data_IF_283240667409
#
_entry.id   IF_283240667409
#
_cell.length_a   1.000
_cell.length_b   1.000
_cell.length_c   1.000
_cell.angle_alpha   90.00
_cell.angle_beta   90.00
_cell.angle_gamma   90.00
#
_symmetry.space_group_name_H-M   'P 1'
#
loop_
_entity.id
_entity.type
_entity.pdbx_description
1 polymer ?
#
# COMPACT_ATOMS: atom_id res chain seq x y z
N UNK A 1 0.72 5.44 -16.83
CA UNK A 1 -0.33 5.03 -15.78
C UNK A 1 0.08 4.20 -14.36
N UNK A 2 1.28 3.46 -13.93
CA UNK A 2 1.79 2.89 -13.46
C UNK A 2 2.65 3.41 -12.59
N UNK A 3 2.95 4.47 -12.64
CA UNK A 3 3.49 5.75 -11.66
C UNK A 3 1.83 6.30 -11.00
N UNK A 4 1.28 6.43 -11.35
CA UNK A 4 -0.19 6.57 -10.62
C UNK A 4 -0.69 5.97 -9.39
N UNK A 5 -0.41 4.77 -9.64
CA UNK A 5 -1.13 3.72 -8.11
C UNK A 5 0.23 4.05 -7.29
N UNK A 6 1.58 3.92 -8.30
CA UNK A 6 2.78 4.15 -7.15
C UNK A 6 2.19 5.32 -6.15
N UNK A 7 2.85 5.99 -7.15
CA UNK A 7 2.33 7.55 -6.03
C UNK A 7 1.36 7.73 -5.08
N UNK A 8 -0.14 6.87 -5.02
CA UNK A 8 -0.98 6.45 -3.75
C UNK A 8 -0.26 5.65 -2.88
N UNK A 9 0.69 4.30 -3.30
CA UNK A 9 0.76 3.30 -2.10
C UNK A 9 2.11 4.58 -1.37
N UNK A 10 2.47 5.69 -2.45
CA UNK A 10 3.78 6.13 -1.08
C UNK A 10 2.62 7.57 -0.40
N UNK A 11 1.46 7.48 -0.59
CA UNK A 11 1.54 8.98 -0.20
C UNK A 11 1.69 10.59 -0.44
N UNK A 12 1.75 10.27 -1.84
CA UNK A 12 2.23 10.94 -2.71
C UNK A 12 1.23 11.98 -3.33
N UNK A 13 0.28 11.14 -4.17
CA UNK A 13 -0.94 11.85 -4.27
C UNK A 13 -1.64 12.59 -3.67
N UNK A 14 -1.73 13.98 -3.96
CA UNK A 14 -2.29 14.77 -3.53
C UNK A 14 -3.71 14.97 -4.01
N UNK A 15 -4.24 14.66 -5.22
CA UNK A 15 -5.34 14.97 -6.12
C UNK A 15 -5.95 13.30 -7.13
N UNK A 16 -6.29 12.72 -6.51
CA UNK A 16 -6.73 11.24 -6.61
C UNK A 16 -8.46 11.60 -5.96
N UNK A 17 -7.73 10.52 -4.41
CA UNK A 17 -8.85 10.48 -3.42
C UNK A 17 -9.75 11.57 -3.49
N UNK A 18 -9.39 12.93 -4.15
CA UNK A 18 -9.87 14.45 -4.33
C UNK A 18 -11.15 14.49 -4.73
N UNK A 19 -10.65 13.58 -6.68
CA UNK A 19 -11.19 13.84 -7.51
C UNK A 19 -12.50 12.52 -7.39
N UNK A 20 -12.54 11.56 -6.65
CA UNK A 20 -14.01 10.65 -6.32
C UNK A 20 -14.36 11.38 -5.45
N UNK A 21 -13.83 12.05 -4.07
CA UNK A 21 -15.29 13.24 -3.50
C UNK A 21 -15.46 13.81 -4.45
N UNK A 22 -14.72 14.56 -5.07
CA UNK A 22 -15.68 15.53 -6.11
C UNK A 22 -16.94 14.70 -7.65
N UNK A 23 -16.45 13.61 -8.30
CA UNK A 23 -17.24 12.66 -8.39
C UNK A 23 -18.38 12.52 -7.45
N UNK A 24 -18.14 11.96 -5.74
CA UNK A 24 -19.65 11.54 -5.09
C UNK A 24 -20.32 13.35 -4.62
N UNK A 25 -19.67 14.37 -4.77
CA UNK A 25 -20.07 15.80 -4.73
C UNK A 25 -20.97 16.14 -5.99
N UNK A 26 -20.53 16.04 -7.20
CA UNK A 26 -21.23 16.02 -8.15
C UNK A 26 -22.46 15.51 -8.56
N UNK A 27 -22.56 13.91 -8.32
CA UNK A 27 -23.57 13.20 -8.39
C UNK A 27 -24.92 13.64 -7.52
N UNK A 28 -24.40 14.07 -5.95
CA UNK A 28 -25.39 14.16 -5.11
C UNK A 28 -25.88 15.62 -5.74
N UNK A 29 -25.10 16.52 -6.05
CA UNK A 29 -25.78 17.91 -6.66
C UNK A 29 -26.49 18.07 -7.85
N UNK A 30 -27.29 16.59 -8.21
CA UNK A 30 -27.83 16.28 -9.46
C UNK A 30 -29.33 16.30 -8.46
N UNK A 31 -28.95 15.61 -7.32
CA UNK A 31 -30.30 15.61 -6.54
C UNK A 31 -30.70 14.09 -6.18
N UNK A 32 -31.38 13.32 -5.31
CA UNK A 32 -31.72 12.03 -5.60
C UNK A 32 -32.26 11.20 -6.96
N UNK A 33 -32.65 11.95 -7.24
CA UNK A 33 -33.62 11.31 -8.47
C UNK A 33 -32.57 11.04 -9.50
N UNK A 34 -31.37 11.92 -9.52
CA UNK A 34 -29.94 11.40 -10.71
C UNK A 34 -29.14 10.96 -9.93
N UNK A 35 -28.95 10.65 -8.94
CA UNK A 35 -27.86 9.91 -8.40
C UNK A 35 -27.38 8.61 -8.93
N UNK A 36 -28.14 7.61 -9.65
CA UNK A 36 -27.72 6.60 -10.61
C UNK A 36 -26.98 7.04 -11.67
N UNK A 37 -27.77 8.17 -12.27
CA UNK A 37 -27.09 8.30 -13.48
C UNK A 37 -25.79 9.37 -13.18
N UNK A 38 -25.73 10.03 -12.37
CA UNK A 38 -24.44 10.73 -11.89
C UNK A 38 -23.50 10.09 -11.55
N UNK A 39 -23.36 8.96 -10.47
CA UNK A 39 -22.74 7.22 -10.57
C UNK A 39 -22.17 6.74 -11.82
N UNK A 40 -23.07 6.33 -12.51
CA UNK A 40 -22.35 5.89 -13.89
C UNK A 40 -21.61 6.67 -14.75
N UNK A 41 -21.83 7.90 -15.03
CA UNK A 41 -21.46 8.96 -15.75
C UNK A 41 -20.27 9.67 -15.64
N UNK A 42 -19.76 9.62 -13.80
CA UNK A 42 -18.42 10.44 -13.15
C UNK A 42 -17.89 9.41 -12.13
N UNK A 43 -18.83 8.53 -11.86
CA UNK A 43 -18.04 7.43 -10.75
C UNK A 43 -17.69 6.33 -11.61
N UNK A 44 -18.22 5.91 -11.99
CA UNK A 44 -17.61 4.47 -12.34
C UNK A 44 -16.78 4.10 -13.30
N UNK A 45 -16.32 5.34 -14.87
CA UNK A 45 -15.92 5.47 -15.26
C UNK A 45 -14.52 5.33 -14.20
N UNK A 46 -13.90 6.38 -13.45
CA UNK A 46 -12.93 6.62 -12.22
C UNK A 46 -12.97 4.94 -11.46
N UNK A 47 -13.17 4.91 -11.20
CA UNK A 47 -13.44 2.99 -10.54
C UNK A 47 -13.06 2.22 -11.13
N UNK A 48 -13.71 2.35 -12.56
CA UNK A 48 -13.36 0.87 -13.51
C UNK A 48 -11.40 1.52 -13.98
N UNK A 49 -10.96 2.72 -14.09
CA UNK A 49 -9.74 3.04 -14.89
C UNK A 49 -8.56 2.72 -13.26
N UNK A 50 -9.08 3.22 -12.45
CA UNK A 50 -8.71 2.34 -11.18
C UNK A 50 -8.08 0.65 -11.23
N UNK A 51 -9.11 0.45 -11.24
CA UNK A 51 -8.64 -1.13 -10.93
C UNK A 51 -7.92 -1.48 -12.23
N UNK A 52 -7.66 -1.27 -13.34
CA UNK A 52 -6.90 -1.38 -13.95
C UNK A 52 -5.42 -1.01 -14.08
N UNK A 53 -5.24 0.15 -12.97
CA UNK A 53 -3.83 0.53 -12.68
C UNK A 53 -3.38 0.41 -11.26
N UNK A 54 -4.41 -0.55 -10.25
CA UNK A 54 -3.85 -0.62 -9.01
C UNK A 54 -3.62 -2.46 -9.18
N UNK A 55 -4.05 -3.06 -9.77
CA UNK A 55 -3.23 -4.57 -9.59
C UNK A 55 -1.87 -4.56 -10.30
N UNK A 56 -1.42 -3.98 -11.66
CA UNK A 56 -0.13 -4.05 -12.12
C UNK A 56 0.75 -3.59 -11.26
N UNK A 57 -0.23 -2.30 -10.34
CA UNK A 57 1.14 -1.45 -9.38
C UNK A 57 0.90 -2.72 -8.14
N UNK A 58 0.29 -3.07 -7.32
CA UNK A 58 0.76 -3.73 -6.62
C UNK A 58 1.39 -5.19 -6.76
N UNK A 59 1.07 -5.90 -8.34
CA UNK A 59 2.48 -6.90 -8.73
C UNK A 59 3.48 -6.47 -8.92
N UNK A 60 4.02 -4.90 -9.02
CA UNK A 60 4.98 -4.25 -9.12
C UNK A 60 5.82 -3.85 -7.77
N UNK A 61 5.02 -3.51 -6.86
CA UNK A 61 5.04 -3.27 -5.72
C UNK A 61 5.69 -4.72 -4.46
N UNK A 62 4.68 -5.98 -4.84
CA UNK A 62 5.30 -6.96 -4.52
C UNK A 62 6.78 -7.70 -4.96
N UNK A 63 6.85 -7.23 -6.22
CA UNK A 63 8.00 -7.85 -7.29
C UNK A 63 9.62 -7.17 -6.43
N UNK A 64 9.29 -4.99 -5.43
CA UNK A 64 9.99 -5.13 -5.01
C UNK A 64 10.45 -5.51 -3.88
N UNK A 65 9.48 -5.82 -3.02
CA UNK A 65 9.26 -5.89 -1.68
C UNK A 65 10.27 -7.19 -1.60
N UNK A 66 10.56 -8.29 -2.93
CA UNK A 66 10.68 -9.44 -2.81
C UNK A 66 12.04 -9.42 -3.29
N UNK A 67 12.82 -8.38 -3.87
CA UNK A 67 13.74 -7.96 -3.96
C UNK A 67 14.56 -7.16 -3.16
N UNK A 68 14.13 -6.22 -2.40
CA UNK A 68 15.13 -5.36 -1.81
C UNK A 68 14.67 -5.79 -0.64
N UNK A 69 14.26 -6.72 0.43
CA UNK A 69 14.13 -7.39 1.74
C UNK A 69 13.64 -9.04 1.73
N UNK A 70 12.74 -9.17 1.19
CA UNK A 70 12.54 -10.98 1.46
C UNK A 70 13.38 -11.30 0.87
N UNK A 71 13.80 -11.63 -0.29
CA UNK A 71 14.87 -12.60 -1.05
C UNK A 71 16.31 -12.01 0.34
N UNK A 72 16.54 -11.18 0.67
CA UNK A 72 17.56 -10.75 1.36
C UNK A 72 17.82 -11.31 2.48
N UNK A 73 16.92 -11.12 3.49
CA UNK A 73 16.60 -12.12 4.80
C UNK A 73 15.96 -13.33 4.63
N UNK A 74 15.81 -13.84 3.29
CA UNK A 74 15.80 -15.43 3.27
C UNK A 74 16.95 -15.65 3.25
N UNK A 75 18.16 -14.83 2.35
CA UNK A 75 19.76 -15.53 2.36
C UNK A 75 20.16 -15.59 3.55
N UNK A 76 20.09 -14.50 4.42
CA UNK A 76 20.66 -13.99 5.54
C UNK A 76 19.96 -15.12 6.92
N UNK A 77 18.69 -15.46 6.93
CA UNK A 77 18.48 -16.70 7.91
C UNK A 77 17.73 -17.65 7.91
N UNK A 78 18.20 -18.29 6.60
CA UNK A 78 17.17 -19.71 6.05
C UNK A 78 18.19 -20.56 6.76
N UNK A 79 17.43 -21.68 7.17
CA UNK A 79 18.52 -22.69 8.31
C UNK A 79 18.81 -22.15 9.63
N UNK A 80 18.48 -20.97 10.21
CA UNK A 80 18.85 -20.65 11.30
C UNK A 80 18.06 -20.18 13.00
N UNK A 81 18.90 -20.84 13.79
CA UNK A 81 17.91 -20.67 14.92
C UNK A 81 17.89 -18.63 15.24
N UNK A 82 16.49 -18.19 15.47
CA UNK A 82 15.38 -19.02 15.97
C UNK A 82 14.51 -19.18 14.98
N UNK A 83 14.76 -18.91 14.09
CA UNK A 83 13.28 -18.82 12.94
C UNK A 83 13.21 -20.52 12.97
N UNK A 84 14.20 -21.32 12.49
CA UNK A 84 14.30 -22.81 12.74
C UNK A 84 14.81 -23.49 13.54
N UNK A 85 14.49 -24.58 14.08
CA UNK A 85 15.15 -25.48 14.70
C UNK A 85 16.48 -26.06 14.27
N UNK A 86 17.53 -25.28 14.42
CA UNK A 86 19.12 -25.91 14.02
C UNK A 86 20.03 -25.36 14.92
N UNK A 87 21.84 -25.95 14.88
CA UNK A 87 22.60 -25.48 15.19
C UNK A 87 23.14 -24.20 15.12
N UNK A 88 22.48 -23.66 13.72
CA UNK A 88 23.34 -22.56 13.50
C UNK A 88 22.79 -21.17 13.79
N UNK A 89 22.48 -20.02 14.58
CA UNK A 89 22.19 -19.21 15.00
C UNK A 89 22.58 -18.37 13.75
N UNK A 90 21.03 -17.45 13.88
CA UNK A 90 20.97 -15.85 13.30
C UNK A 90 21.68 -15.07 13.93
N UNK A 91 22.70 -14.56 13.31
CA UNK A 91 23.32 -12.78 13.35
C UNK A 91 22.92 -11.71 14.04
N UNK A 92 22.82 -11.29 15.21
CA UNK A 92 21.78 -10.35 16.22
C UNK A 92 22.09 -9.06 14.93
N UNK A 93 23.49 -8.88 14.64
CA UNK A 93 23.66 -7.65 13.91
C UNK A 93 23.10 -7.57 12.86
N UNK A 94 22.88 -8.69 11.98
CA UNK A 94 22.34 -8.78 11.08
C UNK A 94 20.65 -8.92 10.96
N UNK A 95 20.46 -9.36 12.08
CA UNK A 95 18.73 -8.95 12.17
C UNK A 95 18.31 -8.00 12.56
N UNK A 96 19.12 -6.51 13.24
CA UNK A 96 19.24 -5.34 13.45
C UNK A 96 19.14 -4.25 12.39
N UNK A 97 19.83 -5.06 11.00
CA UNK A 97 19.85 -4.22 9.59
C UNK A 97 18.54 -4.48 9.36
N UNK A 98 17.53 -5.38 9.60
CA UNK A 98 15.98 -5.37 8.98
C UNK A 98 15.12 -5.12 9.92
N UNK A 99 15.04 -5.34 11.23
CA UNK A 99 13.86 -4.97 12.20
C UNK A 99 13.98 -3.65 13.22
N UNK A 100 15.30 -3.01 12.89
CA UNK A 100 15.22 -1.78 13.76
C UNK A 100 14.43 -1.13 13.35
N UNK A 101 13.32 -0.63 14.53
CA UNK A 101 11.97 0.30 14.59
C UNK A 101 12.18 1.47 13.65
N UNK A 102 13.37 2.45 13.35
CA UNK A 102 13.24 3.23 12.63
C UNK A 102 14.04 3.05 11.54
N UNK A 103 15.31 2.47 11.49
CA UNK A 103 16.20 2.65 10.27
C UNK A 103 16.24 1.04 9.67
N UNK A 104 15.34 0.19 10.11
CA UNK A 104 15.45 -1.30 9.60
C UNK A 104 15.58 -1.11 7.74
N UNK A 105 15.65 -2.22 7.60
CA UNK A 105 15.34 -2.23 5.91
C UNK A 105 13.63 -2.69 5.94
N UNK A 106 13.03 -3.35 6.83
CA UNK A 106 11.61 -3.47 6.28
C UNK A 106 11.00 -2.00 6.74
N UNK A 107 11.33 -1.27 7.93
CA UNK A 107 10.44 0.01 7.95
C UNK A 107 10.88 0.69 6.83
N UNK A 108 12.18 0.98 6.51
CA UNK A 108 12.12 1.92 5.25
C UNK A 108 11.24 1.76 4.17
N UNK A 109 11.25 0.39 3.96
CA UNK A 109 10.01 -0.01 2.93
C UNK A 109 9.05 0.42 2.75
N UNK A 110 8.59 0.28 4.33
CA UNK A 110 7.17 0.28 4.84
C UNK A 110 6.71 2.39 4.82
N UNK A 111 8.10 2.75 5.44
CA UNK A 111 7.51 4.38 5.27
C UNK A 111 8.24 4.65 3.69
N UNK A 112 8.57 4.28 2.63
CA UNK A 112 8.88 5.19 1.61
C UNK A 112 8.02 4.31 0.49
N UNK A 113 7.55 3.15 0.28
CA UNK A 113 6.67 2.64 -0.29
C UNK A 113 4.99 2.11 -0.28
N UNK A 114 4.87 2.21 0.98
CA UNK A 114 3.80 2.02 1.84
C UNK A 114 3.19 3.02 2.73
N UNK A 115 3.61 3.88 2.48
CA UNK A 115 3.21 4.99 3.66
C UNK A 115 1.77 5.89 3.37
N UNK A 116 1.31 5.65 2.00
CA UNK A 116 -0.29 6.02 1.67
C UNK A 116 -1.16 5.39 2.04
N UNK A 117 -0.86 3.78 2.43
CA UNK A 117 -2.08 2.65 2.72
C UNK A 117 -1.80 1.80 4.20
N UNK A 118 -0.57 2.58 4.65
CA UNK A 118 -0.19 1.68 5.80
C UNK A 118 0.82 2.73 6.79
N UNK A 119 -0.21 2.91 8.14
CA UNK A 119 0.25 4.51 9.20
C UNK A 119 0.76 3.62 10.48
N UNK A 120 1.77 3.86 11.03
CA UNK A 120 2.54 3.40 12.01
C UNK A 120 2.04 4.35 13.30
N UNK A 121 0.89 3.05 13.99
CA UNK A 121 0.58 3.42 15.30
C UNK A 121 1.22 2.87 16.99
N UNK A 122 2.20 4.26 17.55
CA UNK A 122 2.92 3.95 17.91
C UNK A 122 4.18 2.63 17.76
N UNK A 123 3.88 1.24 18.11
CA UNK A 123 5.15 0.52 17.38
C UNK A 123 4.15 -0.55 16.53
N UNK A 124 2.84 -0.38 16.16
CA UNK A 124 2.35 -1.09 15.10
C UNK A 124 2.14 -0.52 14.34
N UNK A 125 1.77 -1.61 12.91
CA UNK A 125 1.52 -0.87 11.70
C UNK A 125 0.19 -1.28 11.10
N UNK A 126 -0.72 -0.17 11.46
CA UNK A 126 -1.66 -0.45 10.63
C UNK A 126 -2.36 0.15 9.24
N UNK A 127 -3.81 -0.72 8.86
CA UNK A 127 -3.74 -0.56 7.57
C UNK A 127 -4.52 1.06 7.39
N UNK A 128 -4.27 2.05 6.50
CA UNK A 128 -5.08 3.16 6.52
C UNK A 128 -6.25 3.01 6.10
N UNK A 129 -7.01 3.67 6.57
CA UNK A 129 -8.44 3.72 6.06
C UNK A 129 -8.77 3.88 4.59
N UNK A 130 -8.51 4.74 4.42
CA UNK A 130 -8.58 5.65 2.73
C UNK A 130 -8.19 4.10 1.47
N UNK A 131 -7.25 3.18 1.60
CA UNK A 131 -6.84 2.20 1.05
C UNK A 131 -7.70 1.46 0.20
N UNK A 132 -9.34 1.68 0.27
CA UNK A 132 -10.07 0.85 0.18
C UNK A 132 -11.19 2.28 -0.91
N UNK A 133 -11.26 2.70 -2.15
CA UNK A 133 -12.61 3.13 -2.65
C UNK A 133 -13.52 2.37 -2.88
N UNK A 134 -14.14 2.80 -1.78
CA UNK A 134 -15.76 2.32 -2.05
C UNK A 134 -15.76 1.52 -0.94
N UNK A 135 -15.86 1.64 0.16
CA UNK A 135 -15.72 0.91 1.72
C UNK A 135 -17.16 1.63 2.16
N UNK A 136 -17.24 2.70 1.78
CA UNK A 136 -18.46 3.43 2.35
C UNK A 136 -19.65 3.78 1.52
N UNK A 137 -20.27 2.80 1.20
CA UNK A 137 -21.53 3.15 0.38
C UNK A 137 -22.24 2.48 1.04
#
# INVERSE_FOLDING_TARGET
>A
MQTLAQTVFQGKSIDLTDTQQYGGLVAASLGEEWSSFGHTMFVQPLTQAWETVLQPSAASLNDKWRRSVAANWHTAFNGRYPFVASKSEASLPMLAEFVRKDSGRIERFLTTELNGVLHKEGSQWGAGQDARPGADL
#
